data_IF_164983928424
#
_entry.id   IF_164983928424
#
_cell.length_a   1.000
_cell.length_b   1.000
_cell.length_c   1.000
_cell.angle_alpha   90.00
_cell.angle_beta   90.00
_cell.angle_gamma   90.00
#
_symmetry.space_group_name_H-M   'P 1'
#
loop_
_entity.id
_entity.type
_entity.pdbx_description
1 polymer ?
#
# COMPACT_ATOMS: atom_id res chain seq x y z
N UNK A 1 -28.44 32.33 -5.01
CA UNK A 1 -27.42 33.85 -4.74
C UNK A 1 -27.60 34.63 -6.28
N UNK A 2 -28.11 35.89 -6.33
CA UNK A 2 -27.78 36.59 -7.32
C UNK A 2 -26.30 36.95 -7.90
N UNK A 3 -25.39 36.99 -6.65
CA UNK A 3 -23.99 37.24 -7.00
C UNK A 3 -23.30 35.64 -6.62
N UNK A 4 -21.91 35.74 -7.73
CA UNK A 4 -21.19 34.61 -7.48
C UNK A 4 -20.71 34.75 -5.84
N UNK A 5 -20.07 33.56 -4.90
CA UNK A 5 -19.60 33.47 -3.65
C UNK A 5 -18.05 33.34 -3.68
N UNK A 6 -17.95 33.32 -5.13
CA UNK A 6 -16.24 33.44 -5.50
C UNK A 6 -15.98 33.99 -6.75
N UNK A 7 -14.15 34.07 -7.36
CA UNK A 7 -14.12 34.39 -8.46
C UNK A 7 -14.02 33.38 -9.39
N UNK A 8 -14.14 32.40 -8.62
CA UNK A 8 -14.38 31.01 -10.07
C UNK A 8 -15.67 30.45 -10.49
N UNK A 9 -16.23 30.57 -9.51
CA UNK A 9 -17.81 30.66 -9.71
C UNK A 9 -18.15 31.70 -10.66
N UNK A 10 -17.90 33.17 -10.48
CA UNK A 10 -17.78 34.10 -11.32
C UNK A 10 -17.58 34.36 -12.92
N UNK A 11 -16.57 33.20 -12.87
CA UNK A 11 -15.64 32.86 -14.36
C UNK A 11 -16.47 31.69 -14.63
N UNK A 12 -17.13 30.73 -13.76
CA UNK A 12 -17.68 29.67 -14.47
C UNK A 12 -19.05 30.33 -15.07
N UNK A 13 -20.00 31.37 -14.27
CA UNK A 13 -21.28 31.73 -15.33
C UNK A 13 -21.03 32.49 -16.36
N UNK A 14 -19.59 33.48 -16.37
CA UNK A 14 -19.03 34.34 -17.21
C UNK A 14 -19.17 33.57 -18.52
N UNK A 15 -18.65 32.32 -17.94
CA UNK A 15 -18.16 31.10 -19.15
C UNK A 15 -19.15 30.42 -19.84
N UNK A 16 -20.27 29.75 -19.05
CA UNK A 16 -21.42 29.30 -19.43
C UNK A 16 -22.33 30.71 -20.55
N UNK A 17 -22.45 31.71 -19.61
CA UNK A 17 -23.00 32.51 -20.31
C UNK A 17 -22.58 33.13 -22.14
N UNK A 18 -21.04 33.28 -22.21
CA UNK A 18 -20.70 33.35 -23.03
C UNK A 18 -20.31 32.43 -24.30
N UNK A 19 -20.25 31.24 -23.70
CA UNK A 19 -19.94 30.06 -25.23
C UNK A 19 -21.60 29.25 -25.02
N UNK A 20 -22.42 29.39 -24.47
CA UNK A 20 -23.68 28.82 -24.24
C UNK A 20 -23.09 27.16 -23.62
N UNK A 21 -22.16 26.82 -22.72
CA UNK A 21 -21.53 25.75 -22.71
C UNK A 21 -22.16 25.31 -21.71
N UNK A 22 -22.93 24.08 -21.28
CA UNK A 22 -23.73 24.04 -20.28
C UNK A 22 -23.21 23.43 -19.07
N UNK A 23 -23.48 23.26 -17.77
CA UNK A 23 -22.80 22.50 -16.40
C UNK A 23 -22.42 21.14 -16.68
N UNK A 24 -23.66 20.41 -17.12
CA UNK A 24 -23.08 19.02 -17.42
C UNK A 24 -21.69 18.88 -18.61
N UNK A 25 -21.89 19.64 -19.42
CA UNK A 25 -20.58 19.87 -20.13
C UNK A 25 -19.57 19.92 -19.64
N UNK A 26 -19.43 21.18 -18.58
CA UNK A 26 -18.38 21.40 -17.83
C UNK A 26 -17.58 20.46 -16.93
N UNK A 27 -18.53 19.35 -15.90
CA UNK A 27 -18.76 18.74 -15.33
C UNK A 27 -17.98 17.41 -15.85
N UNK A 28 -18.31 16.98 -17.50
CA UNK A 28 -17.80 16.26 -18.39
C UNK A 28 -16.48 16.28 -18.66
N UNK A 29 -16.00 17.18 -19.25
CA UNK A 29 -14.72 17.90 -19.55
C UNK A 29 -13.81 17.87 -18.26
N UNK A 30 -14.48 18.18 -17.05
CA UNK A 30 -13.25 18.01 -15.80
C UNK A 30 -13.21 16.94 -15.51
N UNK A 31 -14.05 15.77 -15.87
CA UNK A 31 -14.10 14.15 -15.91
C UNK A 31 -13.17 13.51 -16.52
N UNK A 32 -12.79 14.18 -17.72
CA UNK A 32 -12.06 13.55 -19.06
C UNK A 32 -10.68 14.54 -18.59
N UNK A 33 -10.88 15.34 -18.08
CA UNK A 33 -9.08 16.11 -18.14
C UNK A 33 -8.92 15.22 -16.88
N UNK A 34 -9.26 14.88 -15.73
CA UNK A 34 -8.84 14.19 -14.65
C UNK A 34 -8.47 13.19 -15.50
N UNK A 35 -9.14 11.94 -15.79
CA UNK A 35 -9.01 10.96 -16.45
C UNK A 35 -7.41 10.65 -17.60
N UNK A 36 -7.14 12.17 -18.26
CA UNK A 36 -6.60 12.12 -18.88
C UNK A 36 -5.15 12.65 -18.57
N UNK A 37 -5.45 13.18 -17.83
CA UNK A 37 -4.15 13.85 -16.79
C UNK A 37 -3.42 12.30 -16.53
N UNK A 38 -4.45 11.19 -15.48
CA UNK A 38 -3.97 10.17 -15.59
C UNK A 38 -3.51 9.25 -16.93
N UNK A 39 -3.79 10.25 -17.82
CA UNK A 39 -3.78 8.87 -18.61
C UNK A 39 -2.51 9.82 -19.56
N UNK A 40 -2.24 11.21 -19.38
CA UNK A 40 -1.09 11.72 -19.52
C UNK A 40 0.36 10.85 -19.25
N UNK A 41 0.16 10.59 -17.99
CA UNK A 41 1.24 10.02 -17.14
C UNK A 41 1.72 8.64 -17.69
N UNK A 42 0.98 8.13 -18.65
CA UNK A 42 1.67 6.84 -19.29
C UNK A 42 2.13 6.79 -20.77
N UNK A 43 2.41 8.49 -21.29
CA UNK A 43 3.69 8.25 -22.36
C UNK A 43 4.93 7.99 -21.89
N UNK A 44 5.13 8.46 -20.42
CA UNK A 44 6.90 7.48 -19.87
C UNK A 44 7.01 6.15 -19.73
N UNK A 45 7.40 5.26 -20.03
CA UNK A 45 7.21 4.12 -19.61
C UNK A 45 8.09 4.28 -17.85
N UNK A 46 6.92 3.64 -17.66
CA UNK A 46 7.44 3.51 -16.08
C UNK A 46 6.11 2.01 -16.34
N UNK A 47 5.90 0.57 -15.72
CA UNK A 47 5.14 -0.48 -15.62
C UNK A 47 4.54 0.15 -14.33
N UNK A 48 3.60 0.49 -13.84
CA UNK A 48 2.76 1.75 -13.23
C UNK A 48 1.45 0.57 -13.14
N UNK A 49 1.25 -0.58 -12.55
CA UNK A 49 0.46 -1.17 -12.44
C UNK A 49 -1.09 -0.75 -12.11
N UNK A 50 -1.92 -1.24 -12.87
CA UNK A 50 -3.24 -0.85 -13.38
C UNK A 50 -3.70 -0.08 -12.41
N UNK A 51 -4.46 0.81 -12.18
CA UNK A 51 -5.78 1.32 -11.36
C UNK A 51 -6.67 0.64 -11.96
N UNK A 52 -7.04 -0.57 -11.56
CA UNK A 52 -8.58 -1.19 -11.73
C UNK A 52 -9.05 -0.24 -10.35
N UNK A 53 -10.24 0.65 -10.67
CA UNK A 53 -10.93 1.52 -9.97
C UNK A 53 -11.52 0.70 -8.44
N UNK A 54 -10.85 -0.27 -7.76
CA UNK A 54 -10.99 -1.31 -6.62
C UNK A 54 -10.31 -1.93 -6.15
N UNK A 55 -8.66 -1.97 -6.49
CA UNK A 55 -7.40 -2.11 -5.68
C UNK A 55 -6.18 -0.87 -5.81
N UNK A 56 -5.88 -1.30 -4.52
CA UNK A 56 -5.04 -0.32 -4.29
C UNK A 56 -3.22 -1.06 -4.43
N UNK A 57 -3.04 -0.59 -5.66
CA UNK A 57 -1.57 -0.94 -5.74
C UNK A 57 0.06 -0.31 -5.09
N UNK A 58 -0.51 -0.62 -3.72
CA UNK A 58 0.18 -0.14 -3.15
C UNK A 58 0.88 -0.85 -1.96
N UNK A 59 2.14 -0.72 -1.80
CA UNK A 59 3.28 -1.43 -0.67
C UNK A 59 2.47 -1.03 0.73
N UNK A 60 1.74 -1.67 1.49
CA UNK A 60 1.44 -1.44 3.34
C UNK A 60 1.93 -1.73 4.24
N UNK A 61 2.47 -1.50 5.16
CA UNK A 61 2.16 -2.45 6.22
C UNK A 61 1.83 -1.43 8.06
N UNK A 62 1.98 -1.95 8.76
CA UNK A 62 2.12 -1.73 10.40
C UNK A 62 2.98 -2.06 11.10
N UNK A 63 3.35 -0.67 11.47
CA UNK A 63 4.80 -0.51 12.06
C UNK A 63 4.75 -0.22 13.56
N UNK A 64 5.39 -0.30 14.49
CA UNK A 64 5.89 -0.07 15.89
C UNK A 64 5.71 1.51 15.95
N UNK A 65 4.32 2.61 16.28
CA UNK A 65 4.76 3.76 16.46
C UNK A 65 5.91 4.74 17.05
N UNK A 66 6.49 3.80 18.30
CA UNK A 66 7.66 4.46 18.92
C UNK A 66 8.82 4.05 18.05
N UNK A 67 9.08 3.25 17.64
CA UNK A 67 10.59 2.84 16.46
C UNK A 67 10.23 3.99 15.36
N UNK A 68 9.14 4.04 15.00
CA UNK A 68 8.80 4.82 13.49
C UNK A 68 9.14 6.61 13.82
N UNK A 69 8.83 6.79 15.44
CA UNK A 69 9.34 8.35 16.00
C UNK A 69 10.59 8.70 15.64
N UNK A 70 11.16 7.33 16.28
CA UNK A 70 13.00 7.26 16.19
C UNK A 70 13.54 6.78 15.01
N UNK A 71 13.15 7.10 13.98
CA UNK A 71 13.51 7.04 12.96
C UNK A 71 13.56 5.14 11.96
N UNK A 72 13.06 4.00 13.03
CA UNK A 72 12.99 2.76 12.97
C UNK A 72 11.95 2.26 11.94
N UNK A 73 12.07 1.65 11.61
CA UNK A 73 10.98 0.43 10.89
C UNK A 73 10.79 -0.93 11.57
N UNK A 74 10.13 -1.08 12.94
CA UNK A 74 9.83 -2.18 13.06
C UNK A 74 8.44 -2.65 13.57
N UNK A 75 8.10 -3.94 12.50
CA UNK A 75 6.62 -4.53 12.84
C UNK A 75 6.60 -5.59 13.56
N UNK A 76 5.81 -6.05 13.96
CA UNK A 76 4.97 -6.85 14.98
C UNK A 76 6.01 -8.37 14.88
N UNK A 77 6.13 -8.80 16.39
CA UNK A 77 7.04 -9.96 16.72
C UNK A 77 5.74 -11.21 16.22
N UNK A 78 6.41 -12.46 16.70
CA UNK A 78 5.41 -13.44 16.13
C UNK A 78 4.13 -13.66 16.63
N UNK A 79 3.81 -13.12 17.86
CA UNK A 79 3.16 -13.43 18.63
C UNK A 79 1.98 -12.09 18.78
N UNK A 80 2.61 -10.74 18.12
CA UNK A 80 1.74 -9.68 17.92
C UNK A 80 1.74 -9.19 18.98
N UNK A 81 2.14 -9.15 20.40
CA UNK A 81 2.39 -8.91 21.72
C UNK A 81 3.07 -7.57 21.53
N UNK A 82 4.69 -8.17 20.79
CA UNK A 82 5.27 -6.40 20.92
C UNK A 82 6.09 -6.79 19.44
N UNK A 83 6.96 -5.02 19.09
CA UNK A 83 7.66 -4.88 18.19
C UNK A 83 8.82 -5.72 18.00
N UNK A 84 9.27 -5.88 17.06
CA UNK A 84 10.25 -6.83 16.58
C UNK A 84 11.77 -5.94 17.00
N UNK A 85 11.47 -4.33 16.96
CA UNK A 85 12.95 -3.93 18.03
C UNK A 85 13.37 -4.32 19.35
N UNK A 86 15.15 -4.51 19.36
CA UNK A 86 15.23 -4.80 21.18
C UNK A 86 14.81 -4.35 22.26
N UNK A 87 13.90 -2.64 21.80
CA UNK A 87 13.39 -2.42 23.35
C UNK A 87 11.76 -2.95 23.09
N UNK A 88 11.35 -3.67 22.41
CA UNK A 88 9.85 -4.84 22.88
C UNK A 88 9.00 -3.76 22.77
N UNK A 89 8.93 -2.79 22.09
CA UNK A 89 7.80 -1.96 22.72
C UNK A 89 6.21 -3.02 22.43
N UNK A 90 5.09 -2.36 23.52
CA UNK A 90 3.44 -3.17 23.03
C UNK A 90 3.22 -3.08 22.03
N UNK A 91 2.62 -3.77 21.41
CA UNK A 91 2.06 -3.57 19.74
C UNK A 91 0.61 -3.80 20.23
N UNK A 92 -0.08 -2.66 20.90
CA UNK A 92 -1.56 -2.31 20.99
C UNK A 92 -1.85 -1.40 19.64
N UNK A 93 -3.29 -1.23 19.75
CA UNK A 93 -3.90 -0.52 18.34
C UNK A 93 -3.32 0.74 18.55
N UNK A 94 -3.35 1.41 19.46
CA UNK A 94 -2.70 3.11 19.60
C UNK A 94 -1.22 3.36 19.29
N UNK A 95 -0.05 2.24 19.11
CA UNK A 95 0.82 2.18 19.16
C UNK A 95 1.56 1.91 17.92
N UNK A 96 0.52 1.23 16.85
CA UNK A 96 0.94 1.31 15.26
C UNK A 96 0.47 2.30 14.65
N UNK A 97 1.34 2.57 13.54
CA UNK A 97 0.88 3.21 12.59
C UNK A 97 1.22 2.75 10.86
N UNK A 98 0.19 3.08 10.35
CA UNK A 98 0.41 2.07 8.69
C UNK A 98 1.11 3.09 8.34
N UNK A 99 2.20 2.61 7.03
CA UNK A 99 3.40 3.20 6.70
C UNK A 99 2.34 2.30 4.76
N UNK A 100 2.41 3.70 3.95
CA UNK A 100 2.84 2.86 2.80
C UNK A 100 3.75 3.58 1.85
N UNK A 101 4.17 2.73 0.84
CA UNK A 101 5.71 3.06 -0.08
C UNK A 101 4.93 3.77 -1.26
N UNK A 102 5.21 5.24 -0.90
CA UNK A 102 5.33 6.29 -2.14
C UNK A 102 6.01 5.64 -3.28
N UNK A 103 5.73 4.53 -4.19
CA UNK A 103 6.15 4.50 -5.94
C UNK A 103 7.13 5.18 -6.05
N UNK A 104 6.81 6.91 -6.47
CA UNK A 104 7.64 8.45 -7.09
C UNK A 104 8.80 8.14 -5.74
N UNK A 105 8.64 8.50 -4.68
CA UNK A 105 9.43 8.94 -4.10
C UNK A 105 10.55 7.59 -3.03
N UNK A 106 10.04 6.72 -3.07
CA UNK A 106 10.55 5.49 -2.86
C UNK A 106 10.91 5.70 -1.81
N UNK A 107 9.54 6.09 -0.76
CA UNK A 107 9.66 6.23 0.60
C UNK A 107 8.42 5.95 1.24
N UNK A 108 8.76 5.51 2.65
CA UNK A 108 7.57 5.01 3.72
C UNK A 108 7.31 6.67 3.78
N UNK A 109 5.61 6.43 3.52
CA UNK A 109 5.19 7.99 4.19
C UNK A 109 3.65 7.21 5.37
N UNK A 110 3.33 8.16 5.95
CA UNK A 110 2.60 7.66 7.01
C UNK A 110 1.12 7.62 6.39
N UNK A 111 -0.13 6.64 6.74
CA UNK A 111 -1.44 7.26 6.73
C UNK A 111 -2.31 7.69 8.06
N UNK A 112 -2.59 8.62 7.89
CA UNK A 112 -3.60 9.17 9.07
C UNK A 112 -4.84 8.11 8.78
N UNK A 113 -5.44 7.63 10.30
CA UNK A 113 -6.92 7.50 9.82
C UNK A 113 -7.58 8.86 9.91
N UNK A 114 -9.08 8.36 8.83
CA UNK A 114 -9.89 9.31 9.02
C UNK A 114 -10.27 10.13 9.20
N UNK A 115 -10.12 11.55 9.08
CA UNK A 115 -10.89 12.40 9.88
C UNK A 115 -11.89 12.43 10.86
N UNK A 116 -12.08 12.82 11.96
CA UNK A 116 -13.26 12.17 12.95
C UNK A 116 -14.90 13.07 12.52
N UNK A 117 -14.89 13.76 11.20
CA UNK A 117 -15.94 14.48 11.01
C UNK A 117 -17.22 13.72 10.74
N UNK A 118 -18.35 14.47 11.42
CA UNK A 118 -19.70 13.43 11.38
C UNK A 118 -20.02 13.21 10.02
N UNK A 119 -19.58 13.91 8.69
CA UNK A 119 -20.09 13.68 7.54
C UNK A 119 -18.12 13.95 6.87
N UNK A 120 -17.84 13.00 5.98
CA UNK A 120 -16.80 13.50 5.29
C UNK A 120 -16.93 13.92 4.45
N UNK A 121 -16.03 15.04 3.52
CA UNK A 121 -15.56 15.91 2.42
C UNK A 121 -16.03 14.52 1.69
N UNK A 122 -17.41 15.23 0.48
CA UNK A 122 -17.51 14.61 -1.10
C UNK A 122 -15.92 14.49 -1.32
N UNK A 123 -14.80 14.86 -1.37
CA UNK A 123 -13.84 14.42 -2.32
C UNK A 123 -12.77 14.81 -1.27
N UNK A 124 -11.49 14.29 -1.13
CA UNK A 124 -10.17 14.37 -0.03
C UNK A 124 -9.47 15.35 -0.69
N UNK A 125 -9.09 16.67 -0.82
CA UNK A 125 -8.32 17.77 -1.32
C UNK A 125 -6.60 17.53 -0.86
N UNK A 126 -5.41 17.97 -1.18
CA UNK A 126 -4.04 17.96 -0.72
C UNK A 126 -4.21 18.83 0.12
N UNK A 127 -3.26 19.10 1.66
CA UNK A 127 -2.94 19.80 2.19
C UNK A 127 -2.02 20.92 1.86
N UNK A 128 -2.29 22.43 1.78
CA UNK A 128 -1.72 23.56 0.61
C UNK A 128 -0.43 23.43 1.26
N UNK A 129 -0.41 23.81 2.27
CA UNK A 129 1.12 23.69 2.99
C UNK A 129 2.23 23.16 2.45
N UNK A 130 1.79 20.95 2.76
CA UNK A 130 2.46 20.29 2.09
C UNK A 130 2.59 20.18 0.36
N UNK A 131 1.27 20.75 -0.47
CA UNK A 131 1.89 21.09 -1.75
C UNK A 131 2.90 22.01 -1.67
N UNK A 132 3.01 23.24 -0.97
CA UNK A 132 3.64 24.21 -1.34
C UNK A 132 5.44 23.57 -1.08
N UNK A 133 5.26 22.20 -0.64
CA UNK A 133 6.45 22.17 0.05
C UNK A 133 6.53 22.27 1.82
N UNK A 134 5.88 23.24 2.47
CA UNK A 134 6.08 22.97 3.55
C UNK A 134 5.67 21.72 4.43
N UNK A 135 6.37 22.49 5.38
CA UNK A 135 5.66 21.71 6.81
C UNK A 135 4.09 21.98 7.24
N UNK A 136 3.23 21.01 7.40
CA UNK A 136 2.14 21.29 8.05
C UNK A 136 1.48 21.96 9.25
N UNK A 137 1.21 22.74 9.57
CA UNK A 137 1.08 24.07 10.79
C UNK A 137 0.25 23.15 11.74
N UNK A 138 -1.17 22.04 11.15
CA UNK A 138 -2.09 22.01 11.39
C UNK A 138 -1.86 20.20 11.90
N UNK A 139 -0.46 19.47 12.64
CA UNK A 139 0.01 18.28 13.02
C UNK A 139 -1.41 18.03 14.19
N UNK A 140 -1.91 16.54 13.66
CA UNK A 140 -2.54 15.85 14.21
C UNK A 140 -4.05 16.38 13.72
N UNK A 141 -4.38 17.28 13.43
CA UNK A 141 -5.70 18.04 13.26
C UNK A 141 -5.78 18.59 11.31
N UNK A 142 -5.22 18.63 10.76
CA UNK A 142 -5.36 18.64 9.88
C UNK A 142 -6.19 17.67 9.14
N UNK A 143 -7.28 18.01 8.09
CA UNK A 143 -8.28 17.37 7.81
C UNK A 143 -8.04 17.32 6.23
N UNK A 144 -7.11 17.83 5.55
CA UNK A 144 -6.31 17.76 4.26
C UNK A 144 -5.43 16.40 4.34
N UNK A 145 -5.41 16.02 2.87
CA UNK A 145 -3.83 14.56 2.88
C UNK A 145 -2.94 15.50 2.80
N UNK A 146 -1.99 14.78 3.47
CA UNK A 146 -0.50 14.82 3.57
C UNK A 146 0.31 14.31 2.50
N UNK A 147 -0.35 13.28 1.71
CA UNK A 147 -0.02 12.71 0.54
C UNK A 147 -0.85 12.30 -0.48
N UNK A 148 -0.55 11.92 -1.84
CA UNK A 148 -1.05 11.60 -2.83
C UNK A 148 -1.76 10.02 -2.47
N UNK A 149 -1.02 9.75 -1.64
CA UNK A 149 -1.64 7.84 -1.30
C UNK A 149 -1.93 7.91 0.24
N UNK A 150 -2.10 9.02 0.91
CA UNK A 150 -2.90 9.45 2.04
C UNK A 150 -4.53 9.80 0.87
N UNK A 151 -4.73 10.74 0.24
CA UNK A 151 -5.86 10.63 -0.65
C UNK A 151 -6.41 9.76 -1.12
N UNK A 152 -6.02 8.86 -1.93
CA UNK A 152 -6.08 7.53 -2.08
C UNK A 152 -6.82 6.70 -1.39
N UNK A 153 -6.27 6.53 -0.31
CA UNK A 153 -6.95 5.65 0.73
C UNK A 153 -8.02 6.17 1.46
N UNK A 154 -8.01 7.71 1.53
CA UNK A 154 -8.86 7.99 2.16
C UNK A 154 -10.27 8.19 1.36
N UNK A 155 -10.07 8.06 0.11
CA UNK A 155 -10.81 8.19 -0.81
C UNK A 155 -11.79 6.63 -0.93
N UNK A 156 -10.90 5.59 -0.70
CA UNK A 156 -10.89 4.08 -1.26
C UNK A 156 -11.96 3.30 0.11
N UNK A 157 -11.30 4.50 1.57
CA UNK A 157 -11.90 4.06 2.49
C UNK A 157 -12.96 4.27 2.24
N UNK A 158 -13.59 5.79 2.15
CA UNK A 158 -14.99 6.72 1.90
C UNK A 158 -15.76 5.49 1.27
N UNK A 159 -15.04 5.41 0.13
CA UNK A 159 -16.60 4.54 -0.85
C UNK A 159 -16.66 3.60 -0.53
N UNK A 160 -15.81 2.68 0.24
CA UNK A 160 -15.79 1.38 1.23
C UNK A 160 -16.50 1.18 2.37
N UNK A 161 -16.99 2.33 2.75
CA UNK A 161 -18.01 2.14 3.84
C UNK A 161 -16.72 1.87 5.16
N UNK A 162 -15.22 1.80 4.90
CA UNK A 162 -14.30 1.59 5.58
C UNK A 162 -14.22 2.46 6.69
N UNK A 163 -14.44 2.21 7.91
CA UNK A 163 -13.69 3.22 9.28
C UNK A 163 -12.43 3.12 10.39
N UNK A 164 -11.99 1.83 9.91
CA UNK A 164 -10.95 1.40 10.62
C UNK A 164 -9.40 0.63 9.79
N UNK A 165 -8.49 1.42 10.12
CA UNK A 165 -7.06 1.09 9.33
C UNK A 165 -6.70 -0.50 9.65
N UNK A 166 -7.23 -1.22 10.76
CA UNK A 166 -7.04 -2.24 10.31
C UNK A 166 -7.61 -3.01 9.54
N UNK A 167 -9.22 -3.13 8.82
CA UNK A 167 -10.04 -3.27 8.73
C UNK A 167 -9.92 -3.31 7.11
N UNK A 168 -8.90 -1.78 6.56
CA UNK A 168 -8.51 -1.54 5.70
C UNK A 168 -7.06 -2.30 4.86
N UNK A 169 -6.59 -2.65 5.81
CA UNK A 169 -5.56 -3.44 6.17
C UNK A 169 -5.94 -5.15 5.42
N UNK A 170 -6.58 -5.50 6.33
CA UNK A 170 -6.89 -6.91 6.21
C UNK A 170 -7.48 -7.09 4.34
N UNK A 171 -8.29 -6.21 4.38
CA UNK A 171 -9.01 -6.14 3.06
C UNK A 171 -7.59 -6.36 1.73
N UNK A 172 -6.79 -5.51 2.19
CA UNK A 172 -5.60 -4.68 0.97
C UNK A 172 -5.20 -6.72 0.91
N UNK A 173 -4.82 -7.37 2.24
CA UNK A 173 -3.97 -8.20 2.15
C UNK A 173 -4.92 -9.59 1.57
N UNK A 174 -6.22 -9.69 1.57
CA UNK A 174 -6.77 -10.24 1.03
C UNK A 174 -6.88 -10.31 -0.96
N UNK A 175 -6.78 -9.00 -1.62
CA UNK A 175 -6.49 -8.70 -2.33
C UNK A 175 -5.42 -8.64 -3.22
N UNK A 176 -4.33 -8.99 -2.41
CA UNK A 176 -2.62 -9.38 -3.01
C UNK A 176 -2.71 -11.10 -3.05
N UNK A 177 -3.89 -11.81 -2.31
CA UNK A 177 -3.37 -13.04 -2.82
C UNK A 177 -4.60 -13.16 -3.86
N UNK A 178 -4.00 -13.85 -5.15
CA UNK A 178 -4.51 -14.20 -6.03
C UNK A 178 -5.60 -15.46 -6.12
N UNK A 179 -6.41 -15.09 -6.51
CA UNK A 179 -7.60 -16.53 -5.84
C UNK A 179 -6.88 -18.13 -6.06
N UNK A 180 -6.43 -18.92 -5.86
CA UNK A 180 -6.02 -20.02 -5.69
C UNK A 180 -7.17 -21.15 -6.47
N UNK A 181 -7.40 -20.52 -7.78
CA UNK A 181 -8.73 -21.16 -8.18
C UNK A 181 -9.18 -22.79 -7.30
N UNK A 182 -10.53 -22.67 -6.77
CA UNK A 182 -11.40 -24.16 -6.63
C UNK A 182 -11.01 -24.98 -7.89
N UNK A 183 -10.83 -26.03 -7.40
CA UNK A 183 -10.91 -27.11 -8.65
C UNK A 183 -10.72 -28.34 -7.71
N UNK A 184 -11.15 -29.19 -7.53
CA UNK A 184 -12.13 -30.23 -6.72
C UNK A 184 -11.10 -31.36 -6.61
N UNK A 185 -10.97 -32.64 -5.27
CA UNK A 185 -10.32 -32.87 -4.54
C UNK A 185 -9.45 -33.98 -5.49
N UNK A 186 -8.40 -33.86 -5.45
CA UNK A 186 -7.38 -35.17 -6.02
C UNK A 186 -7.99 -36.59 -5.67
N UNK A 187 -8.76 -37.28 -6.14
CA UNK A 187 -8.74 -38.91 -6.73
C UNK A 187 -7.44 -39.61 -6.36
N UNK A 188 -6.94 -40.21 -5.58
CA UNK A 188 -6.07 -41.23 -5.51
C UNK A 188 -5.75 -41.98 -7.04
N UNK A 189 -4.48 -41.73 -7.49
CA UNK A 189 -3.98 -42.95 -8.17
C UNK A 189 -2.59 -43.01 -8.00
N UNK A 190 -2.22 -44.33 -7.40
CA UNK A 190 -0.93 -44.97 -7.44
C UNK A 190 -0.09 -43.80 -8.72
N UNK A 191 1.58 -44.31 -8.76
CA UNK A 191 2.79 -45.23 -8.63
C UNK A 191 4.08 -44.78 -8.93
N UNK A 192 4.65 -45.49 -8.07
CA UNK A 192 6.52 -45.67 -7.64
C UNK A 192 7.19 -44.41 -7.65
N UNK A 193 7.77 -44.59 -6.68
CA UNK A 193 9.22 -43.93 -6.08
C UNK A 193 10.13 -43.81 -6.99
N UNK A 194 11.25 -43.15 -6.80
CA UNK A 194 12.50 -43.50 -5.93
C UNK A 194 13.05 -41.96 -5.34
N UNK A 195 14.03 -42.58 -4.43
CA UNK A 195 14.55 -41.59 -3.25
C UNK A 195 16.00 -41.25 -4.15
N UNK A 196 16.06 -39.85 -4.28
CA UNK A 196 17.31 -39.70 -5.10
C UNK A 196 18.36 -38.80 -3.63
N UNK A 197 19.00 -40.49 -3.91
CA UNK A 197 20.15 -39.76 -2.75
C UNK A 197 21.44 -39.54 -3.47
N UNK A 198 21.93 -38.14 -3.03
CA UNK A 198 23.17 -37.43 -3.67
C UNK A 198 24.85 -38.45 -3.24
N UNK A 199 25.83 -39.20 -5.03
CA UNK A 199 26.84 -39.49 -4.04
C UNK A 199 28.04 -38.62 -3.43
N UNK A 200 28.76 -39.02 -2.29
CA UNK A 200 29.59 -38.31 -1.65
C UNK A 200 30.41 -39.32 -2.27
N UNK A 201 31.70 -38.92 -3.01
CA UNK A 201 33.09 -39.54 -3.60
C UNK A 201 33.67 -39.23 -2.38
N UNK A 202 34.30 -40.26 -1.87
CA UNK A 202 35.22 -40.28 -1.45
C UNK A 202 36.60 -41.14 -1.59
N UNK A 203 37.75 -40.79 -1.80
CA UNK A 203 39.32 -40.70 -2.53
C UNK A 203 39.65 -42.65 -2.29
N UNK A 204 40.03 -43.08 -2.70
CA UNK A 204 41.18 -44.41 -2.70
C UNK A 204 42.64 -44.04 -2.27
N UNK A 205 42.81 -44.42 -1.09
CA UNK A 205 44.04 -44.60 -0.72
C UNK A 205 44.57 -45.87 -0.66
N UNK A 206 45.59 -46.06 -1.83
CA UNK A 206 46.06 -47.59 -1.82
C UNK A 206 46.88 -47.32 -0.63
N UNK A 207 46.95 -48.38 0.23
CA UNK A 207 48.54 -49.08 0.52
C UNK A 207 48.41 -50.31 0.81
N UNK A 208 49.90 -50.53 0.23
CA UNK A 208 49.99 -52.05 -0.65
C UNK A 208 51.05 -52.80 1.12
N UNK A 209 50.58 -54.51 1.15
CA UNK A 209 51.15 -55.20 1.02
C UNK A 209 51.58 -55.40 2.69
N UNK A 210 50.92 -55.98 3.61
CA UNK A 210 51.93 -57.73 3.94
C UNK A 210 52.67 -57.71 5.38
N UNK A 211 52.56 -58.88 6.03
CA UNK A 211 53.33 -59.32 6.58
C UNK A 211 53.58 -59.08 8.34
N UNK A 212 53.09 -59.82 9.18
CA UNK A 212 53.98 -60.58 10.52
C UNK A 212 53.19 -61.41 11.42
N UNK A 213 53.63 -62.74 11.12
CA UNK A 213 52.96 -63.29 12.36
C UNK A 213 53.95 -64.46 12.77
N UNK A 214 54.16 -64.11 13.99
CA UNK A 214 54.39 -65.54 15.00
C UNK A 214 54.95 -65.02 16.49
N UNK A 215 55.14 -65.60 17.44
CA UNK A 215 55.16 -66.94 17.87
C UNK A 215 54.15 -67.97 18.00
N UNK A 216 54.13 -69.02 18.31
CA UNK A 216 55.17 -70.30 18.55
C UNK A 216 55.11 -71.56 17.95
#
# INVERSE_FOLDING_TARGET
>A
CFYAHSLVELQVWMMQSKTGITHEAIVQESKKYWQNLDSATHGAQILSNQVKHGSLNLKMKFVCAQCWRNGQVSEPDKNRKYCSAKARHPWTRDRRVMLVMSNERRKWNTIRPLPAKKQAPLQFDLCNHIASGKKCLYVGNCSFAHSQEEREMWTYMKENGIQDMEQLYEMWLKSQKPEKGEDPAPQANKENGKQIHMPTDYAEVTVSQRSSGYPE
#
